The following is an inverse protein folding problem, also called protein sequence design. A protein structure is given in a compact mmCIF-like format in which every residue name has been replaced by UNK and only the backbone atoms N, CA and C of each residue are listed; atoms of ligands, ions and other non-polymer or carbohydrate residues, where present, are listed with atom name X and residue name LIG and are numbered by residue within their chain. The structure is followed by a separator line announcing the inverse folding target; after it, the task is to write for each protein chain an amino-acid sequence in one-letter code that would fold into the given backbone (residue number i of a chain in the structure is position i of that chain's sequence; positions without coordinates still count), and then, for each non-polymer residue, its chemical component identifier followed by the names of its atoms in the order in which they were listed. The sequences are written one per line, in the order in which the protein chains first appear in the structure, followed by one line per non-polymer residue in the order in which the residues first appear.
data_IF_095434674776
#
_entry.id   IF_095434674776
#
_cell.length_a   1.000
_cell.length_b   1.000
_cell.length_c   1.000
_cell.angle_alpha   90.00
_cell.angle_beta   90.00
_cell.angle_gamma   90.00
#
_symmetry.space_group_name_H-M   'P 1'
#
loop_
_entity.id
_entity.type
_entity.pdbx_description
1 polymer ?
#
# COMPACT_ATOMS: atom_id res chain seq x y z
N UNK A 1 -5.86 -6.51 4.80
CA UNK A 1 -6.41 -5.55 5.85
C UNK A 1 -7.67 -4.79 5.81
N UNK A 2 -8.29 -4.74 6.91
CA UNK A 2 -10.08 -4.27 6.75
C UNK A 2 -9.94 -2.89 6.95
N UNK A 3 -10.22 -1.88 6.46
CA UNK A 3 -9.94 -0.32 7.04
C UNK A 3 -11.48 -0.51 7.42
N UNK A 4 -11.80 0.65 8.56
CA UNK A 4 -13.53 0.69 9.21
C UNK A 4 -13.17 1.48 10.84
N UNK A 5 -14.15 1.78 11.02
CA UNK A 5 -13.99 2.98 12.30
C UNK A 5 -13.49 2.03 14.07
N UNK A 6 -14.15 0.31 13.48
CA UNK A 6 -13.82 -0.60 14.32
C UNK A 6 -12.96 -1.64 14.33
N UNK A 7 -11.94 -1.50 13.10
CA UNK A 7 -10.25 -2.13 12.72
C UNK A 7 -9.46 -1.21 12.49
N UNK A 8 -9.11 -0.87 11.69
CA UNK A 8 -8.22 -0.22 11.32
C UNK A 8 -8.30 1.44 10.56
N UNK A 9 -8.17 2.14 11.32
CA UNK A 9 -8.64 3.58 10.50
C UNK A 9 -7.37 4.47 10.80
N UNK A 10 -7.43 5.66 10.38
CA UNK A 10 -6.07 6.94 10.00
C UNK A 10 -7.35 8.18 11.18
N UNK A 11 -5.80 8.48 11.57
CA UNK A 11 -6.21 9.91 12.63
C UNK A 11 -5.45 10.84 12.24
N UNK A 12 -5.72 12.20 12.17
CA UNK A 12 -5.46 13.38 11.79
C UNK A 12 -5.35 14.42 12.76
N UNK A 13 -4.75 15.39 12.98
CA UNK A 13 -4.57 16.27 14.22
C UNK A 13 -5.99 17.31 13.44
N UNK A 14 -6.39 17.64 14.91
CA UNK A 14 -7.65 18.33 14.55
C UNK A 14 -7.33 19.56 14.28
N UNK A 15 -8.18 20.34 13.02
CA UNK A 15 -8.39 21.42 12.70
C UNK A 15 -7.36 21.70 11.23
N UNK A 16 -7.14 20.28 11.20
CA UNK A 16 -6.51 20.36 9.86
C UNK A 16 -7.05 19.74 8.38
N UNK A 17 -6.62 20.09 7.59
CA UNK A 17 -7.71 19.32 6.11
C UNK A 17 -6.88 17.34 6.20
N UNK A 18 -7.43 16.70 6.69
CA UNK A 18 -7.18 15.39 6.29
C UNK A 18 -5.46 15.20 6.87
N UNK A 19 -4.89 16.07 7.95
CA UNK A 19 -3.79 15.26 8.24
C UNK A 19 -2.75 16.71 7.53
N UNK A 20 -3.17 17.69 6.24
CA UNK A 20 -2.61 18.36 5.37
C UNK A 20 -2.64 19.62 6.09
N UNK A 21 -1.55 20.12 6.11
CA UNK A 21 -1.06 21.82 6.76
C UNK A 21 -0.43 22.61 5.31
N UNK A 22 -0.73 23.41 5.14
CA UNK A 22 0.37 24.10 3.95
C UNK A 22 0.35 25.77 4.91
N UNK A 23 1.54 26.06 4.64
CA UNK A 23 1.95 27.58 4.75
C UNK A 23 2.81 28.21 3.83
N UNK A 24 2.26 29.50 3.32
CA UNK A 24 2.61 30.18 2.60
C UNK A 24 3.63 31.27 3.46
N UNK A 25 5.27 31.05 3.21
CA UNK A 25 5.93 31.34 3.11
C UNK A 25 6.52 33.00 2.92
N UNK A 26 5.81 33.05 1.92
CA UNK A 26 5.78 33.98 0.71
C UNK A 26 7.04 34.72 -0.04
N UNK A 27 7.55 35.30 -0.03
CA UNK A 27 8.95 35.70 -0.78
C UNK A 27 9.95 35.86 -0.12
N UNK A 28 11.14 34.80 -0.13
CA UNK A 28 12.20 34.35 0.67
C UNK A 28 13.35 34.59 -0.27
N UNK A 29 14.54 35.05 0.39
CA UNK A 29 15.99 35.05 0.08
C UNK A 29 16.68 33.72 0.04
N UNK A 30 16.68 32.69 -1.28
CA UNK A 30 17.30 30.99 -1.17
C UNK A 30 18.47 31.65 -1.96
N UNK A 31 19.42 30.31 -1.26
CA UNK A 31 20.88 30.53 -1.62
C UNK A 31 20.83 29.63 -3.08
N UNK A 32 21.27 29.81 -4.42
CA UNK A 32 21.48 28.93 -5.38
C UNK A 32 22.55 27.52 -5.16
N UNK A 33 23.62 28.03 -4.74
CA UNK A 33 24.31 27.12 -4.72
C UNK A 33 24.82 27.40 -2.25
N UNK A 34 25.11 26.35 -2.47
CA UNK A 34 25.45 25.86 -1.06
C UNK A 34 26.21 26.51 -0.58
N UNK A 35 26.98 26.93 0.48
CA UNK A 35 27.82 27.92 0.81
C UNK A 35 29.02 28.63 -0.11
N UNK A 36 28.47 29.29 -1.03
CA UNK A 36 28.84 30.08 -2.57
C UNK A 36 28.21 31.59 -1.71
N UNK A 37 29.07 32.40 -1.26
CA UNK A 37 28.76 33.88 -1.11
C UNK A 37 28.15 34.66 -2.35
N UNK A 38 26.94 34.94 -2.13
CA UNK A 38 26.66 36.14 -3.23
C UNK A 38 25.56 35.35 -4.53
N UNK A 39 25.72 33.89 -4.09
CA UNK A 39 24.58 33.67 -5.09
C UNK A 39 23.38 33.29 -4.39
N UNK A 40 22.56 34.52 -4.31
CA UNK A 40 21.40 34.48 -3.68
C UNK A 40 20.41 34.86 -4.42
N UNK A 41 19.02 34.39 -4.52
CA UNK A 41 18.12 34.61 -5.87
C UNK A 41 16.51 35.10 -4.75
N UNK A 42 15.68 35.31 -4.99
CA UNK A 42 14.41 35.93 -4.35
C UNK A 42 13.49 34.82 -4.75
N UNK A 43 12.95 33.86 -4.31
CA UNK A 43 11.97 32.61 -4.58
C UNK A 43 11.09 33.19 -3.58
N UNK A 44 9.55 32.68 -4.16
CA UNK A 44 8.39 31.92 -3.26
C UNK A 44 9.02 30.57 -2.93
N UNK A 45 8.01 30.69 -1.21
CA UNK A 45 8.68 29.42 -0.90
C UNK A 45 7.16 29.15 -0.23
N UNK A 46 6.57 27.86 -0.35
CA UNK A 46 5.67 26.85 0.64
C UNK A 46 5.99 25.84 0.89
N UNK A 47 5.30 26.01 2.56
CA UNK A 47 5.49 24.69 2.92
C UNK A 47 4.79 23.50 3.64
N UNK A 48 4.60 22.44 3.28
CA UNK A 48 3.26 21.68 3.07
C UNK A 48 4.15 20.05 3.78
N UNK A 49 3.13 20.36 4.99
CA UNK A 49 3.70 19.13 6.02
C UNK A 49 2.00 18.19 5.81
N UNK A 50 2.20 17.17 5.88
CA UNK A 50 1.19 16.03 6.56
C UNK A 50 1.49 15.24 7.26
N UNK A 51 0.73 15.57 8.44
CA UNK A 51 0.57 14.30 10.06
C UNK A 51 -0.94 13.57 9.80
N UNK A 52 -0.55 12.02 9.43
CA UNK A 52 -1.35 10.95 9.75
C UNK A 52 -0.78 9.79 10.73
N UNK A 53 -1.70 9.58 11.63
CA UNK A 53 -1.43 8.25 12.64
C UNK A 53 -2.42 6.98 12.38
N UNK A 54 -1.97 6.14 12.30
CA UNK A 54 -2.52 4.52 12.17
C UNK A 54 -3.04 3.75 13.38
N UNK A 55 -4.57 4.05 14.02
CA UNK A 55 -4.92 3.10 14.56
C UNK A 55 -5.26 1.62 14.02
N UNK A 56 -4.90 1.38 15.35
CA UNK A 56 -5.47 -0.68 14.95
C UNK A 56 -6.39 -0.84 16.37
N UNK A 57 -7.59 -0.67 16.23
CA UNK A 57 -8.05 -1.12 17.22
C UNK A 57 -8.33 -2.37 17.58
N UNK A 58 -8.22 -3.43 16.61
CA UNK A 58 -8.33 -5.18 16.72
C UNK A 58 -7.71 -5.71 15.39
N UNK A 59 -6.61 -6.37 16.41
CA UNK A 59 -5.02 -6.87 15.34
C UNK A 59 -5.50 -7.99 14.24
N UNK A 60 -6.89 -8.43 14.45
CA UNK A 60 -7.52 -9.76 13.64
C UNK A 60 -7.99 -9.35 12.66
N UNK A 61 -7.99 -8.05 11.92
CA UNK A 61 -7.90 -7.57 11.22
C UNK A 61 -6.85 -6.99 10.21
N UNK A 62 -5.60 -6.72 10.54
CA UNK A 62 -4.73 -6.75 9.53
C UNK A 62 -3.99 -8.51 9.72
N UNK A 63 -4.16 -9.20 8.43
CA UNK A 63 -2.92 -10.39 8.49
C UNK A 63 -1.75 -10.19 7.24
N UNK A 64 -0.53 -10.53 7.95
CA UNK A 64 0.21 -10.33 6.82
C UNK A 64 0.91 -12.00 5.69
N UNK A 65 0.99 -11.71 5.17
CA UNK A 65 2.03 -12.77 4.42
C UNK A 65 3.05 -12.64 4.43
N UNK A 66 3.86 -13.36 4.93
CA UNK A 66 5.23 -13.40 5.04
C UNK A 66 6.15 -14.54 4.46
N UNK A 67 7.97 -14.43 4.12
CA UNK A 67 8.18 -15.59 4.16
C UNK A 67 7.97 -16.09 2.18
N UNK A 68 8.14 -15.10 1.30
CA UNK A 68 7.61 -15.55 0.42
C UNK A 68 8.66 -15.51 -0.39
N UNK A 69 8.98 -16.95 -0.97
CA UNK A 69 10.54 -17.24 -1.52
C UNK A 69 10.09 -16.89 -3.23
N UNK A 70 10.76 -15.98 -3.23
CA UNK A 70 10.64 -15.69 -4.97
C UNK A 70 11.19 -16.62 -5.99
N UNK A 71 12.34 -17.35 -5.59
CA UNK A 71 12.80 -18.65 -6.29
C UNK A 71 12.10 -19.50 -6.38
N UNK A 72 10.98 -19.98 -5.72
CA UNK A 72 10.19 -20.60 -5.82
C UNK A 72 8.93 -19.88 -6.60
N UNK A 73 8.51 -18.81 -6.69
CA UNK A 73 7.32 -17.98 -7.46
C UNK A 73 7.94 -17.99 -8.81
N UNK A 74 9.06 -17.81 -8.95
CA UNK A 74 9.60 -17.95 -10.60
C UNK A 74 9.53 -19.61 -11.12
N UNK A 75 9.61 -20.46 -10.30
CA UNK A 75 9.28 -21.96 -10.68
C UNK A 75 7.70 -22.31 -10.66
N UNK A 76 7.00 -21.75 -9.91
CA UNK A 76 5.54 -21.83 -10.43
C UNK A 76 5.19 -22.84 -9.13
N UNK A 77 6.14 -23.18 -8.29
CA UNK A 77 6.15 -24.73 -7.33
C UNK A 77 4.86 -24.52 -6.35
N UNK A 78 4.36 -25.12 -6.09
CA UNK A 78 3.24 -25.58 -5.37
C UNK A 78 3.09 -24.59 -4.06
N UNK A 79 4.46 -24.69 -3.36
CA UNK A 79 4.81 -24.10 -2.23
C UNK A 79 4.53 -22.37 -2.38
N UNK A 80 4.31 -21.89 -3.31
CA UNK A 80 4.92 -20.62 -3.11
C UNK A 80 3.43 -19.89 -3.90
N UNK A 81 2.17 -20.63 -4.29
CA UNK A 81 0.97 -20.02 -4.37
C UNK A 81 0.64 -19.08 -3.89
N UNK A 82 0.49 -17.73 -4.37
CA UNK A 82 0.52 -16.56 -4.03
C UNK A 82 -1.29 -16.53 -4.10
N UNK A 83 -1.95 -17.51 -4.78
CA UNK A 83 -3.58 -17.69 -5.10
C UNK A 83 -3.89 -18.25 -3.45
N UNK A 84 -3.11 -19.26 -3.23
CA UNK A 84 -3.43 -20.33 -2.11
C UNK A 84 -3.03 -19.20 -0.89
N UNK A 85 -2.04 -18.39 -0.65
CA UNK A 85 -1.87 -17.94 0.48
C UNK A 85 -2.88 -16.70 0.97
N UNK A 86 -2.57 -16.11 0.07
CA UNK A 86 -4.40 -14.63 -0.64
C UNK A 86 -5.55 -15.57 0.11
N UNK A 87 -5.90 -16.76 -0.14
CA UNK A 87 -7.37 -17.44 0.57
C UNK A 87 -7.14 -17.88 1.78
N UNK A 88 -6.18 -18.15 1.94
CA UNK A 88 -5.68 -18.66 3.88
C UNK A 88 -5.91 -16.71 4.44
N UNK A 89 -5.71 -16.04 3.85
CA UNK A 89 -5.41 -14.63 4.96
C UNK A 89 -7.15 -14.11 4.61
N UNK A 90 -7.64 -14.40 4.05
CA UNK A 90 -8.91 -13.88 4.01
C UNK A 90 -10.06 -14.72 5.02
N UNK A 91 -9.67 -16.35 4.95
CA UNK A 91 -10.35 -17.02 6.36
C UNK A 91 -10.10 -16.65 7.53
N UNK A 92 -8.50 -16.01 7.83
CA UNK A 92 -7.76 -16.07 8.87
C UNK A 92 -8.79 -14.53 9.59
N UNK A 93 -9.37 -13.61 8.74
CA UNK A 93 -10.32 -12.69 9.09
C UNK A 93 -11.60 -12.81 9.37
N UNK A 94 -11.96 -12.83 11.02
CA UNK A 94 -13.11 -13.17 11.73
C UNK A 94 -14.45 -12.74 10.57
N UNK A 95 -15.07 -11.09 10.07
CA UNK A 95 -15.62 -10.67 9.48
C UNK A 95 -15.30 -9.52 8.41
N UNK A 96 -15.20 -10.06 7.28
CA UNK A 96 -14.57 -8.91 6.01
C UNK A 96 -15.58 -7.61 6.44
N UNK A 97 -17.07 -7.99 6.48
CA UNK A 97 -18.17 -6.94 6.29
C UNK A 97 -18.04 -6.05 7.45
N UNK A 98 -17.26 -5.93 8.53
CA UNK A 98 -16.97 -5.20 9.11
C UNK A 98 -16.27 -3.84 8.92
N UNK A 99 -15.89 -3.65 7.35
CA UNK A 99 -15.39 -2.57 7.08
C UNK A 99 -14.66 -2.82 5.45
N UNK A 100 -13.64 -2.34 4.76
CA UNK A 100 -13.64 -1.64 3.35
C UNK A 100 -12.35 -2.85 3.31
N UNK A 101 -12.56 -4.45 3.18
CA UNK A 101 -11.17 -4.54 3.01
C UNK A 101 -10.36 -4.70 1.96
N UNK A 102 -8.60 -4.93 1.78
CA UNK A 102 -7.59 -4.32 0.59
C UNK A 102 -6.52 -5.14 0.85
N UNK A 103 -5.67 -5.64 -0.53
CA UNK A 103 -4.38 -6.06 -0.37
C UNK A 103 -3.49 -5.25 -0.48
N UNK A 104 -2.56 -5.23 0.36
CA UNK A 104 -1.16 -4.44 -0.22
C UNK A 104 -0.08 -5.15 -0.37
N UNK A 105 0.68 -5.04 -1.27
CA UNK A 105 1.70 -5.82 -2.06
C UNK A 105 2.53 -5.09 -2.51
N UNK A 106 3.81 -5.28 -2.68
CA UNK A 106 4.79 -4.43 -3.32
C UNK A 106 4.46 -5.13 -4.99
N UNK A 107 5.33 -4.25 -5.80
CA UNK A 107 4.90 -4.22 -7.06
C UNK A 107 5.84 -5.89 -7.76
N UNK A 108 6.78 -6.65 -7.25
CA UNK A 108 7.08 -7.78 -7.96
C UNK A 108 6.09 -8.73 -7.22
N UNK A 109 5.55 -8.79 -6.25
CA UNK A 109 4.68 -10.08 -5.95
C UNK A 109 3.10 -9.50 -6.50
N UNK A 110 2.47 -8.31 -7.33
CA UNK A 110 1.89 -8.38 -8.13
C UNK A 110 2.19 -8.88 -9.00
N UNK A 111 3.30 -8.61 -10.10
CA UNK A 111 4.05 -9.11 -11.26
C UNK A 111 3.80 -10.39 -11.28
N UNK A 112 4.01 -11.57 -10.32
CA UNK A 112 4.20 -12.57 -10.17
C UNK A 112 2.69 -13.02 -10.13
N UNK A 113 1.59 -12.50 -9.06
CA UNK A 113 0.32 -12.75 -9.66
C UNK A 113 -0.33 -12.64 -10.32
N UNK A 114 0.19 -12.08 -11.29
CA UNK A 114 -0.90 -11.43 -12.81
C UNK A 114 0.21 -12.55 -13.80
N UNK A 115 1.34 -12.99 -13.59
CA UNK A 115 1.46 -13.97 -14.77
C UNK A 115 1.20 -15.39 -14.15
N UNK A 116 1.41 -15.71 -12.54
CA UNK A 116 0.30 -17.15 -12.31
C UNK A 116 -1.56 -16.80 -12.64
N UNK A 117 -1.90 -15.95 -12.56
CA UNK A 117 -3.01 -16.03 -13.59
C UNK A 117 -3.25 -16.14 -15.31
N UNK A 118 -1.81 -15.64 -15.71
CA UNK A 118 -2.09 -16.30 -17.10
C UNK A 118 -2.01 -17.19 -17.18
N UNK A 119 -1.03 -18.47 -16.25
CA UNK A 119 -0.69 -19.71 -16.85
C UNK A 119 -1.83 -20.56 -16.20
N UNK A 120 -3.12 -20.03 -15.12
CA UNK A 120 -3.93 -20.58 -13.91
C UNK A 120 -5.38 -20.18 -14.53
N UNK A 121 -5.45 -20.06 -16.24
CA UNK A 121 -6.90 -19.75 -16.90
C UNK A 121 -8.15 -20.37 -16.30
N UNK A 122 -7.58 -21.45 -15.54
CA UNK A 122 -9.12 -22.34 -14.93
C UNK A 122 -9.50 -21.08 -13.16
N UNK A 123 -8.57 -20.32 -12.72
CA UNK A 123 -8.86 -19.60 -11.66
C UNK A 123 -9.33 -18.07 -11.56
N UNK A 124 -10.58 -17.46 -12.41
CA UNK A 124 -10.56 -16.80 -12.48
C UNK A 124 -11.08 -15.54 -11.10
N UNK A 125 -10.06 -16.15 -9.72
CA UNK A 125 -9.62 -15.37 -8.72
C UNK A 125 -9.37 -13.94 -9.00
N UNK A 126 -8.29 -13.77 -10.08
CA UNK A 126 -8.12 -12.21 -10.03
C UNK A 126 -9.03 -11.85 -11.04
N UNK A 127 -9.75 -10.68 -11.17
CA UNK A 127 -10.65 -9.94 -11.67
C UNK A 127 -9.44 -8.29 -12.09
N UNK A 128 -10.31 -7.31 -13.06
CA UNK A 128 -10.31 -6.12 -13.32
C UNK A 128 -11.59 -5.57 -13.27
N UNK A 129 -11.68 -4.32 -12.52
CA UNK A 129 -13.08 -4.05 -12.47
C UNK A 129 -12.72 -2.69 -12.25
N UNK A 130 -13.45 -1.50 -13.52
CA UNK A 130 -13.44 -0.35 -13.93
C UNK A 130 -13.98 0.49 -12.63
N UNK A 131 -13.16 1.05 -11.98
CA UNK A 131 -13.26 2.14 -10.48
C UNK A 131 -13.06 3.41 -11.67
N UNK A 132 -14.39 4.70 -11.37
CA UNK A 132 -13.77 5.71 -12.03
C UNK A 132 -13.19 5.85 -13.46
N UNK A 133 -13.56 4.91 -14.34
CA UNK A 133 -12.38 4.52 -15.74
C UNK A 133 -11.05 4.21 -15.56
N UNK A 134 -10.69 3.67 -14.44
CA UNK A 134 -9.37 2.83 -14.33
C UNK A 134 -9.79 1.57 -13.81
N UNK A 135 -9.17 1.15 -14.65
CA UNK A 135 -8.90 -0.78 -14.48
C UNK A 135 -8.01 -0.92 -12.57
N UNK A 136 -8.76 -1.64 -11.76
CA UNK A 136 -8.33 -1.96 -10.83
C UNK A 136 -8.35 -3.63 -10.70
N UNK A 137 -7.24 -4.21 -10.51
CA UNK A 137 -7.01 -5.37 -9.73
C UNK A 137 -7.60 -5.87 -8.71
N UNK A 138 -8.75 -6.92 -9.04
CA UNK A 138 -9.32 -7.55 -7.63
C UNK A 138 -9.15 -9.08 -7.30
N UNK A 139 -9.05 -9.08 -6.17
CA UNK A 139 -9.19 -10.98 -5.91
C UNK A 139 -10.25 -10.67 -5.48
N UNK A 140 -10.70 -11.63 -5.75
CA UNK A 140 -12.41 -11.94 -5.16
C UNK A 140 -13.29 -11.17 -4.76
N UNK A 141 -13.19 -9.98 -5.62
CA UNK A 141 -13.87 -8.59 -5.16
C UNK A 141 -12.95 -7.94 -3.94
N UNK A 142 -11.87 -7.77 -3.68
CA UNK A 142 -11.23 -7.14 -2.79
C UNK A 142 -10.37 -6.96 -3.38
N UNK A 143 -9.94 -5.19 -3.44
CA UNK A 143 -9.41 -4.36 -4.50
C UNK A 143 -7.83 -4.76 -3.67
N UNK A 144 -6.61 -4.66 -5.00
CA UNK A 144 -5.47 -4.72 -4.60
C UNK A 144 -4.45 -3.72 -4.92
N UNK A 145 -3.92 -2.98 -3.92
CA UNK A 145 -3.46 -1.64 -4.23
C UNK A 145 -1.71 -1.92 -3.67
N UNK A 146 -1.05 -1.81 -4.61
CA UNK A 146 0.78 -2.06 -4.98
C UNK A 146 1.10 -0.45 -4.00
N UNK A 147 2.26 -1.30 -2.65
CA UNK A 147 2.74 -0.59 -2.15
C UNK A 147 4.42 -0.09 -2.03
N UNK A 148 4.88 0.51 -2.82
CA UNK A 148 6.23 0.55 -3.08
C UNK A 148 7.16 0.54 -1.75
N UNK A 149 6.70 0.42 -0.35
CA UNK A 149 7.70 0.70 0.55
C UNK A 149 7.41 -0.90 1.15
N UNK A 150 7.34 -1.98 1.08
CA UNK A 150 7.17 -3.21 1.20
C UNK A 150 8.19 -3.49 0.74
N UNK A 151 9.41 -3.51 1.16
CA UNK A 151 10.88 -3.22 0.53
C UNK A 151 11.06 -5.08 0.28
N UNK A 152 11.97 -5.77 -0.06
CA UNK A 152 11.51 -7.35 -0.51
C UNK A 152 13.46 -7.42 0.28
N UNK A 153 14.13 -6.35 0.77
CA UNK A 153 14.82 -6.80 1.88
C UNK A 153 15.01 -7.48 3.40
N UNK A 154 13.79 -7.40 3.82
CA UNK A 154 13.08 -7.57 4.84
C UNK A 154 13.93 -9.11 5.24
N UNK A 155 14.25 -9.29 6.41
CA UNK A 155 14.40 -10.39 7.30
C UNK A 155 13.63 -11.84 7.36
N UNK A 156 13.97 -12.93 6.92
CA UNK A 156 12.59 -14.13 7.26
C UNK A 156 12.14 -13.58 8.86
N UNK A 157 11.19 -13.76 9.08
CA UNK A 157 10.13 -14.14 10.44
C UNK A 157 10.25 -15.59 10.53
N UNK A 158 10.93 -15.70 11.71
CA UNK A 158 11.25 -16.98 12.74
C UNK A 158 9.50 -17.27 13.63
#
# INVERSE_FOLDING_TARGET
MVWGENTVFCTFPKGSKAGLDHEDLGLVTVETTAGVAGSRMRAYQDHFQWKMGIVLKDWRYVVRIANIDKSNLVAESSAADLTKLMIKAVHRIPNIGMGKPVFYMNRTCFEFLDIQRLNNVRTGALTYQDVDGRSVPMFRGIPIRICDSLTEAEATIS
#
